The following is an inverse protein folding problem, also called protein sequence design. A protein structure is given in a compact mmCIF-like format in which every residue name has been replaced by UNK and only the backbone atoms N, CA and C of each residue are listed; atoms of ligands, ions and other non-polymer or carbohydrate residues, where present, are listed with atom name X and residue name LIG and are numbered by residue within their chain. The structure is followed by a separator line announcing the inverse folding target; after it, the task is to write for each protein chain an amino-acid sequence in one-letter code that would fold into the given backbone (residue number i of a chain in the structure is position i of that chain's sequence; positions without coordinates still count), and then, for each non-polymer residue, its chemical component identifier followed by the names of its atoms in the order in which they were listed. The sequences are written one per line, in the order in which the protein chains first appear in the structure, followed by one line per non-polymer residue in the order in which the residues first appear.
data_IF_787563737490
#
_entry.id   IF_787563737490
#
_cell.length_a   1.000
_cell.length_b   1.000
_cell.length_c   1.000
_cell.angle_alpha   90.00
_cell.angle_beta   90.00
_cell.angle_gamma   90.00
#
_symmetry.space_group_name_H-M   'P 1'
#
loop_
_entity.id
_entity.type
_entity.pdbx_description
1 polymer ?
#
# COMPACT_ATOMS: atom_id res chain seq x y z
N UNK A 1 2.53 12.44 34.50
CA UNK A 1 2.22 11.55 34.33
C UNK A 1 1.72 11.37 32.39
N UNK A 2 1.97 10.59 31.43
CA UNK A 2 1.42 10.31 30.27
C UNK A 2 -0.11 9.96 30.24
N UNK A 3 -1.14 9.80 30.14
CA UNK A 3 -2.48 8.62 30.23
C UNK A 3 -1.92 7.82 29.12
N UNK A 4 -2.09 6.87 29.31
CA UNK A 4 -2.60 6.05 28.23
C UNK A 4 -3.58 5.50 27.86
N UNK A 5 -3.22 5.07 26.49
CA UNK A 5 -4.55 4.94 25.64
C UNK A 5 -5.76 3.70 26.55
N UNK A 6 -5.79 2.88 27.52
CA UNK A 6 -6.17 2.32 28.55
C UNK A 6 -7.08 3.04 29.21
N UNK A 7 -6.26 3.71 29.52
CA UNK A 7 -6.64 4.99 30.98
C UNK A 7 -7.81 5.96 30.78
N UNK A 8 -7.56 6.52 29.03
CA UNK A 8 -8.74 7.37 28.57
C UNK A 8 -10.07 6.44 28.15
N UNK A 9 -10.30 5.08 28.29
CA UNK A 9 -11.72 4.20 28.62
C UNK A 9 -12.30 4.31 27.21
N UNK A 10 -11.12 4.64 25.91
CA UNK A 10 -11.98 4.33 24.48
C UNK A 10 -12.32 2.73 24.67
N UNK A 11 -13.58 2.60 24.48
CA UNK A 11 -14.09 1.53 23.38
C UNK A 11 -14.39 1.08 22.12
N UNK A 12 -14.52 2.09 21.55
CA UNK A 12 -14.92 2.42 19.89
C UNK A 12 -13.75 3.24 19.27
N UNK A 13 -13.62 3.09 18.03
CA UNK A 13 -12.22 3.42 17.28
C UNK A 13 -12.99 3.26 15.83
N UNK A 14 -13.36 4.42 15.78
CA UNK A 14 -13.47 5.31 14.33
C UNK A 14 -12.33 5.73 13.48
N UNK A 15 -11.97 5.34 12.28
CA UNK A 15 -11.09 5.42 11.66
C UNK A 15 -10.85 5.81 10.13
N UNK A 16 -11.34 7.08 9.83
CA UNK A 16 -11.60 7.85 8.30
C UNK A 16 -10.30 7.60 7.73
N UNK A 17 -10.24 7.58 6.11
CA UNK A 17 -9.18 6.96 5.52
C UNK A 17 -8.20 6.36 5.79
N UNK A 18 -8.44 5.04 6.79
CA UNK A 18 -7.79 4.16 7.02
C UNK A 18 -6.51 3.51 6.37
N UNK A 19 -6.54 3.54 4.75
CA UNK A 19 -5.53 3.65 3.98
C UNK A 19 -4.12 4.28 4.32
N UNK A 20 -4.12 5.05 5.04
CA UNK A 20 -3.23 6.05 5.40
C UNK A 20 -2.14 5.09 6.37
N UNK A 21 -3.32 3.75 7.10
CA UNK A 21 -2.07 2.86 7.90
C UNK A 21 -1.86 1.16 7.47
N UNK A 22 -1.72 1.19 5.84
CA UNK A 22 -1.51 0.28 5.26
C UNK A 22 0.07 -0.20 5.28
N UNK A 23 0.83 0.51 5.71
CA UNK A 23 2.48 0.13 6.10
C UNK A 23 2.26 -0.21 7.31
N UNK A 24 1.83 -1.31 7.68
CA UNK A 24 1.71 -2.29 8.88
C UNK A 24 2.77 -3.69 8.81
N UNK A 25 3.81 -3.39 9.34
CA UNK A 25 5.14 -4.36 9.67
C UNK A 25 4.52 -5.71 9.42
N UNK A 26 5.35 -6.34 7.95
CA UNK A 26 4.71 -7.67 7.77
C UNK A 26 6.28 -8.27 7.85
N UNK A 27 5.99 -9.99 8.23
CA UNK A 27 6.87 -10.36 8.12
C UNK A 27 6.81 -11.81 7.14
N UNK A 28 7.92 -11.89 6.75
CA UNK A 28 7.94 -12.69 5.47
C UNK A 28 9.16 -13.38 5.17
N UNK A 29 9.82 -14.74 4.52
CA UNK A 29 10.83 -15.32 4.38
C UNK A 29 10.93 -15.28 2.43
N UNK A 30 9.44 -14.31 2.39
CA UNK A 30 9.78 -14.16 0.74
C UNK A 30 10.45 -13.30 0.42
N UNK A 31 11.49 -13.11 -0.89
CA UNK A 31 12.46 -12.16 -0.82
C UNK A 31 12.09 -11.52 -2.46
N UNK A 32 12.48 -10.20 -2.82
CA UNK A 32 12.41 -9.87 -4.39
C UNK A 32 11.06 -9.80 -4.62
N UNK A 33 10.02 -9.86 -3.88
CA UNK A 33 8.68 -9.33 -4.41
C UNK A 33 8.26 -8.15 -4.00
N UNK A 34 7.94 -7.24 -4.97
CA UNK A 34 7.55 -6.02 -5.13
C UNK A 34 6.43 -6.22 -4.23
N UNK A 35 6.34 -5.02 -3.61
CA UNK A 35 4.63 -4.52 -3.00
C UNK A 35 4.77 -5.22 -1.35
N UNK A 36 5.72 -6.01 -1.16
CA UNK A 36 5.39 -6.37 0.33
C UNK A 36 6.21 -5.43 1.04
N UNK A 37 5.71 -4.52 2.14
CA UNK A 37 6.16 -3.79 2.85
C UNK A 37 6.83 -4.39 3.84
N UNK A 38 8.22 -4.23 3.92
CA UNK A 38 8.95 -4.93 5.36
C UNK A 38 9.29 -3.39 5.92
N UNK A 39 8.92 -2.45 5.77
CA UNK A 39 9.59 -0.96 6.46
C UNK A 39 7.83 -1.05 7.48
N UNK A 40 8.42 -0.69 8.36
CA UNK A 40 7.01 -0.46 9.27
C UNK A 40 7.36 1.40 9.40
N UNK A 41 5.70 1.38 9.68
CA UNK A 41 5.02 2.93 9.99
C UNK A 41 4.89 3.13 11.40
N UNK A 42 5.53 3.43 12.32
CA UNK A 42 5.30 4.00 13.60
C UNK A 42 4.21 3.80 13.84
N UNK A 43 2.85 4.82 13.10
CA UNK A 43 1.50 5.17 13.06
C UNK A 43 1.22 3.58 12.72
N UNK A 44 1.29 3.00 11.89
CA UNK A 44 0.61 2.11 11.82
C UNK A 44 0.68 0.80 12.90
N UNK A 45 1.49 0.74 13.20
CA UNK A 45 2.06 -0.07 14.77
C UNK A 45 1.17 -0.17 15.72
N UNK A 46 1.06 1.42 16.36
CA UNK A 46 1.04 1.96 17.26
C UNK A 46 -1.00 2.14 17.12
N UNK A 47 -1.51 2.07 15.63
CA UNK A 47 -2.96 2.00 15.57
C UNK A 47 -2.96 0.12 16.03
N UNK A 48 -2.53 -0.43 15.10
CA UNK A 48 -2.67 -2.11 15.13
C UNK A 48 -2.44 -2.58 16.85
N UNK A 49 -2.16 -1.59 17.58
CA UNK A 49 -1.95 -2.43 19.34
C UNK A 49 -3.04 -1.84 19.78
N UNK A 50 -3.71 -0.98 19.39
CA UNK A 50 -4.93 -0.02 19.97
C UNK A 50 -6.20 -0.83 19.65
N UNK A 51 -5.68 -1.66 18.30
CA UNK A 51 -6.84 -2.30 17.84
C UNK A 51 -7.28 -3.64 18.27
N UNK A 52 -6.23 -4.20 18.48
CA UNK A 52 -5.82 -5.72 19.28
C UNK A 52 -6.25 -5.04 20.48
N UNK A 53 -5.80 -4.22 21.11
CA UNK A 53 -6.73 -3.54 22.58
C UNK A 53 -8.17 -3.76 22.81
N UNK A 54 -8.24 -3.06 21.35
CA UNK A 54 -9.97 -2.81 21.57
C UNK A 54 -10.59 -3.99 21.32
N UNK A 55 -10.29 -5.30 20.37
CA UNK A 55 -10.38 -6.73 19.89
C UNK A 55 -10.86 -7.78 21.22
N UNK A 56 -9.95 -7.26 22.08
CA UNK A 56 -9.73 -7.94 23.39
C UNK A 56 -11.08 -7.62 24.01
N UNK A 57 -11.24 -6.12 24.79
CA UNK A 57 -12.44 -5.91 25.80
C UNK A 57 -13.40 -5.72 25.07
N UNK A 58 -13.41 -5.77 23.82
CA UNK A 58 -15.06 -5.59 22.93
C UNK A 58 -15.52 -7.23 22.54
N UNK A 59 -14.90 -7.98 22.39
CA UNK A 59 -15.43 -9.18 21.55
C UNK A 59 -14.89 -8.92 19.86
N UNK A 60 -14.48 -8.34 19.50
CA UNK A 60 -13.57 -7.72 18.33
C UNK A 60 -14.84 -6.46 17.66
N UNK A 61 -15.63 -6.14 18.26
CA UNK A 61 -16.25 -5.10 17.93
C UNK A 61 -16.43 -3.74 18.04
N UNK A 62 -14.73 -3.32 18.80
CA UNK A 62 -14.30 -1.70 19.27
C UNK A 62 -13.89 -1.37 17.91
N UNK A 63 -13.65 -1.62 16.70
CA UNK A 63 -12.78 -0.91 15.32
C UNK A 63 -13.68 -0.72 13.82
N UNK A 64 -13.87 0.44 13.42
CA UNK A 64 -14.44 0.48 12.26
C UNK A 64 -13.60 1.37 11.22
N UNK A 65 -13.26 1.02 10.35
CA UNK A 65 -12.38 1.55 9.32
C UNK A 65 -13.72 2.07 8.34
N UNK A 66 -13.23 3.00 7.61
CA UNK A 66 -13.94 4.12 6.70
C UNK A 66 -12.77 4.53 5.54
N UNK A 67 -12.86 3.61 4.61
CA UNK A 67 -12.36 4.25 3.36
C UNK A 67 -12.58 4.34 2.05
N UNK A 68 -12.21 5.14 0.58
CA UNK A 68 -12.90 4.27 -0.90
C UNK A 68 -11.32 3.84 -1.20
N UNK A 69 -10.62 3.73 -0.88
CA UNK A 69 -9.25 2.28 -1.48
C UNK A 69 -8.54 1.72 -0.21
N UNK A 70 -9.60 0.71 0.30
CA UNK A 70 -9.00 -0.25 1.06
C UNK A 70 -7.39 -1.25 0.35
N UNK A 71 -7.57 -1.44 -0.97
CA UNK A 71 -6.34 -1.83 -1.41
C UNK A 71 -6.11 -0.67 -2.76
N UNK A 72 -5.02 -0.40 -2.90
CA UNK A 72 -4.02 0.61 -3.98
C UNK A 72 -3.01 -0.04 -4.85
N UNK A 73 -2.28 -0.30 -3.72
CA UNK A 73 -0.91 -0.48 -4.69
C UNK A 73 -0.57 -2.32 -4.71
N UNK A 74 -1.13 -3.12 -3.67
CA UNK A 74 -0.70 -3.99 -3.60
C UNK A 74 -1.78 -4.67 -2.85
N UNK A 75 -2.03 -6.40 -3.91
CA UNK A 75 -2.65 -7.45 -2.85
C UNK A 75 -2.58 -7.21 -1.34
N UNK A 76 -1.10 -7.30 -0.57
CA UNK A 76 -0.69 -7.31 0.12
C UNK A 76 -1.51 -6.66 1.21
N UNK A 77 -2.11 -5.52 0.61
CA UNK A 77 -2.96 -4.23 1.74
C UNK A 77 -4.44 -5.11 2.15
N UNK A 78 -4.94 -6.08 1.23
CA UNK A 78 -5.86 -6.85 1.99
C UNK A 78 -5.69 -7.37 3.20
N UNK A 79 -4.76 -8.28 3.08
CA UNK A 79 -3.99 -8.94 4.58
C UNK A 79 -3.77 -7.68 5.47
N UNK A 80 -3.03 -6.79 4.78
CA UNK A 80 -3.10 -5.66 6.09
C UNK A 80 -4.23 -5.35 6.48
N UNK A 81 -5.40 -5.17 6.37
CA UNK A 81 -6.73 -4.65 6.10
C UNK A 81 -7.64 -5.86 7.14
N UNK A 82 -7.04 -6.99 6.93
CA UNK A 82 -7.52 -8.26 7.81
C UNK A 82 -6.99 -8.13 8.83
N UNK A 83 -5.87 -8.01 9.26
CA UNK A 83 -5.13 -7.88 10.57
C UNK A 83 -5.59 -6.88 11.26
N UNK A 84 -6.19 -5.86 11.00
CA UNK A 84 -6.15 -4.91 11.87
C UNK A 84 -8.20 -5.17 12.14
N UNK A 85 -8.94 -6.30 11.24
CA UNK A 85 -10.66 -6.30 11.42
C UNK A 85 -10.52 -7.34 11.80
N UNK A 86 -10.07 -8.28 11.43
CA UNK A 86 -10.66 -9.64 11.70
C UNK A 86 -9.49 -10.82 12.01
N UNK A 87 -8.44 -10.39 13.05
CA UNK A 87 -7.35 -11.08 13.49
C UNK A 87 -7.84 -12.38 13.58
N UNK A 88 -8.85 -12.67 14.36
CA UNK A 88 -9.19 -13.76 14.95
C UNK A 88 -9.74 -14.99 14.63
N UNK A 89 -9.92 -14.13 13.20
CA UNK A 89 -10.61 -15.28 11.64
C UNK A 89 -9.15 -15.82 11.08
N UNK A 90 -8.30 -14.70 10.90
CA UNK A 90 -7.12 -15.20 10.33
C UNK A 90 -6.31 -16.38 11.34
N UNK A 91 -5.96 -16.52 12.52
CA UNK A 91 -5.82 -17.22 13.35
C UNK A 91 -6.49 -18.64 13.29
N UNK A 92 -7.92 -18.45 13.49
CA UNK A 92 -8.85 -19.87 13.02
C UNK A 92 -8.63 -20.28 11.82
N UNK A 93 -8.07 -19.70 10.95
CA UNK A 93 -7.82 -20.35 9.69
C UNK A 93 -6.36 -20.93 9.51
N UNK A 94 -5.40 -20.36 9.98
CA UNK A 94 -4.48 -20.25 10.16
C UNK A 94 -3.28 -19.53 9.37
N UNK A 95 -3.82 -18.43 8.79
CA UNK A 95 -4.14 -16.95 8.43
C UNK A 95 -2.77 -16.74 8.54
N UNK A 96 -2.68 -16.05 9.68
CA UNK A 96 -2.21 -15.00 10.61
C UNK A 96 -0.85 -14.62 10.28
N UNK A 97 -0.03 -15.57 9.57
CA UNK A 97 1.19 -15.54 9.38
C UNK A 97 1.09 -14.88 7.91
N UNK A 98 1.74 -14.00 7.64
CA UNK A 98 1.46 -13.41 5.87
C UNK A 98 2.04 -14.98 4.68
N UNK A 99 3.22 -15.41 5.11
CA UNK A 99 3.74 -16.38 3.67
C UNK A 99 2.28 -17.71 4.34
N UNK A 100 1.21 -17.94 4.87
CA UNK A 100 0.52 -19.02 5.17
C UNK A 100 -0.97 -18.11 4.12
N UNK A 101 -1.11 -17.13 4.41
CA UNK A 101 -2.21 -16.04 3.76
C UNK A 101 -1.50 -15.89 2.54
N UNK A 102 -0.32 -16.03 1.84
CA UNK A 102 0.47 -15.42 0.20
C UNK A 102 0.04 -16.90 -0.34
N UNK A 103 0.62 -17.53 0.82
CA UNK A 103 0.07 -18.92 -0.88
C UNK A 103 -1.27 -19.82 -0.53
N UNK A 104 -2.20 -18.88 -0.11
CA UNK A 104 -3.25 -19.20 0.06
C UNK A 104 -4.52 -18.70 -1.06
N UNK A 105 -4.03 -17.40 -1.19
CA UNK A 105 -4.55 -16.50 -1.50
C UNK A 105 -3.95 -15.68 -2.55
N UNK A 106 -2.56 -15.99 -3.04
CA UNK A 106 -1.75 -14.90 -3.71
C UNK A 106 -0.78 -16.04 -5.09
N UNK A 107 -0.88 -15.42 -6.52
CA UNK A 107 -0.04 -16.07 -7.10
C UNK A 107 0.51 -14.66 -7.61
N UNK A 108 2.47 -15.33 -7.00
CA UNK A 108 3.37 -13.99 -8.35
C UNK A 108 3.78 -14.16 -9.47
N UNK A 109 3.87 -13.66 -10.02
CA UNK A 109 4.08 -13.33 -11.54
C UNK A 109 5.87 -12.73 -11.39
N UNK A 110 6.14 -13.06 -12.91
CA UNK A 110 7.53 -11.97 -13.13
C UNK A 110 7.41 -11.75 -14.39
N UNK A 111 7.74 -10.55 -14.60
CA UNK A 111 7.49 -9.39 -16.03
C UNK A 111 8.94 -8.87 -15.96
N UNK A 112 9.31 -8.98 -17.39
CA UNK A 112 9.83 -7.60 -17.58
C UNK A 112 9.17 -6.61 -17.97
N UNK A 113 10.05 -5.48 -17.15
CA UNK A 113 9.94 -4.17 -17.15
C UNK A 113 10.66 -3.09 -17.48
N UNK A 114 10.23 -2.20 -18.27
CA UNK A 114 10.92 -0.95 -18.39
C UNK A 114 11.62 -0.35 -17.05
N UNK A 115 12.75 -0.29 -16.93
CA UNK A 115 13.11 0.64 -15.75
C UNK A 115 12.90 2.06 -15.44
N UNK A 116 12.43 2.43 -14.35
CA UNK A 116 11.46 4.03 -14.58
C UNK A 116 12.69 5.03 -14.88
N UNK A 117 13.89 4.92 -15.25
CA UNK A 117 15.11 5.78 -16.06
C UNK A 117 14.76 5.69 -17.37
N UNK A 118 13.79 5.04 -18.11
CA UNK A 118 13.63 4.52 -19.45
C UNK A 118 14.86 4.01 -19.98
N UNK A 119 15.94 3.43 -18.95
CA UNK A 119 17.27 3.09 -20.04
C UNK A 119 17.57 1.75 -19.57
N UNK A 120 16.21 0.77 -19.80
CA UNK A 120 16.99 -0.56 -19.71
C UNK A 120 15.51 -1.40 -19.47
N UNK A 121 16.04 -2.78 -19.16
CA UNK A 121 15.02 -3.78 -18.55
C UNK A 121 15.41 -4.48 -17.84
N UNK A 122 13.91 -4.12 -16.53
CA UNK A 122 14.41 -5.07 -15.45
C UNK A 122 13.51 -6.28 -15.34
N UNK A 123 13.56 -7.60 -14.81
CA UNK A 123 12.72 -8.71 -14.02
C UNK A 123 12.28 -7.99 -13.01
N UNK A 124 10.94 -8.21 -12.55
CA UNK A 124 10.24 -7.62 -11.24
C UNK A 124 9.12 -8.75 -10.94
N UNK A 125 9.57 -9.31 -9.82
CA UNK A 125 8.42 -10.17 -9.09
C UNK A 125 7.41 -9.44 -8.51
N UNK A 126 5.60 -9.80 -8.71
CA UNK A 126 4.93 -9.46 -7.97
C UNK A 126 3.65 -10.56 -7.87
N UNK A 127 3.23 -9.71 -6.59
CA UNK A 127 1.82 -10.66 -6.55
C UNK A 127 0.66 -9.96 -7.87
N UNK A 128 0.56 -10.56 -8.66
CA UNK A 128 -0.46 -10.42 -9.75
C UNK A 128 -1.41 -10.93 -9.74
N UNK A 129 -2.32 -12.13 -9.08
CA UNK A 129 -3.40 -11.92 -9.14
C UNK A 129 -3.71 -12.60 -7.61
N UNK A 130 -4.77 -13.01 -7.12
CA UNK A 130 -5.93 -13.15 -6.14
C UNK A 130 -6.14 -15.13 -6.58
N UNK A 131 -5.31 -15.89 -6.12
CA UNK A 131 -5.89 -17.34 -6.13
C UNK A 131 -7.12 -17.08 -4.89
N UNK A 132 -8.00 -18.27 -5.13
CA UNK A 132 -9.44 -18.89 -4.52
C UNK A 132 -10.16 -17.08 -4.10
N UNK A 133 -10.13 -15.98 -5.10
CA UNK A 133 -10.83 -14.93 -4.46
C UNK A 133 -12.23 -15.02 -4.27
N UNK A 134 -12.81 -15.82 -4.38
CA UNK A 134 -14.49 -15.97 -3.75
C UNK A 134 -14.53 -16.32 -2.32
N UNK A 135 -13.32 -17.29 -1.75
CA UNK A 135 -13.25 -17.55 -0.21
C UNK A 135 -12.71 -16.29 0.66
N UNK A 136 -11.80 -15.77 -0.05
CA UNK A 136 -10.92 -14.48 0.11
C UNK A 136 -12.07 -13.55 0.21
N UNK A 137 -12.99 -12.59 -0.53
CA UNK A 137 -14.18 -12.08 -0.33
C UNK A 137 -15.05 -12.24 0.54
N UNK A 138 -15.32 -13.56 0.63
CA UNK A 138 -16.43 -14.09 1.51
C UNK A 138 -16.01 -13.60 2.83
N UNK A 139 -14.30 -14.21 3.39
CA UNK A 139 -14.02 -13.89 4.80
C UNK A 139 -14.07 -12.52 4.94
N UNK A 140 -13.38 -11.78 4.37
CA UNK A 140 -13.33 -10.32 4.13
C UNK A 140 -15.25 -9.57 4.52
N UNK A 141 -16.05 -9.83 3.36
CA UNK A 141 -17.56 -9.90 4.37
C UNK A 141 -17.81 -9.68 5.24
N UNK A 142 -17.18 -10.64 6.42
CA UNK A 142 -17.62 -10.77 7.66
C UNK A 142 -17.51 -10.28 8.55
N UNK A 143 -16.48 -8.98 7.99
CA UNK A 143 -16.19 -7.58 8.38
C UNK A 143 -15.88 -6.26 7.86
N UNK A 144 -16.60 -6.16 6.66
CA UNK A 144 -16.49 -5.24 5.60
C UNK A 144 -17.94 -5.24 5.13
N UNK A 145 -18.71 -3.63 4.44
CA UNK A 145 -19.66 -3.66 4.31
C UNK A 145 -18.78 -2.45 2.63
N UNK A 146 -19.14 -3.40 1.78
CA UNK A 146 -18.49 -3.10 0.76
C UNK A 146 -19.72 -2.25 -0.57
N UNK A 147 -19.52 -1.07 -1.03
CA UNK A 147 -20.28 -0.33 -2.34
C UNK A 147 -19.47 0.27 -2.81
N UNK A 148 -19.99 -0.50 -4.23
CA UNK A 148 -19.01 0.01 -5.14
C UNK A 148 -20.03 0.91 -6.42
N UNK A 149 -19.49 2.20 -7.07
CA UNK A 149 -20.11 3.00 -7.57
C UNK A 149 -21.37 2.94 -8.35
N UNK A 150 -21.33 1.65 -8.61
CA UNK A 150 -22.46 1.42 -9.61
C UNK A 150 -23.60 1.29 -8.33
N UNK A 151 -23.73 0.82 -7.53
CA UNK A 151 -24.75 0.07 -6.16
C UNK A 151 -24.91 1.45 -5.78
N UNK A 152 -24.02 2.90 -5.94
CA UNK A 152 -24.14 3.75 -5.07
C UNK A 152 -24.95 5.26 -5.39
N UNK A 153 -25.67 4.84 -7.10
CA UNK A 153 -26.55 6.00 -7.56
C UNK A 153 -25.80 7.14 -7.31
N UNK A 154 -24.95 7.83 -7.43
CA UNK A 154 -24.31 9.13 -7.16
C UNK A 154 -24.66 9.79 -8.27
N UNK A 155 -25.13 11.45 -7.81
CA UNK A 155 -25.21 12.01 -9.23
C UNK A 155 -23.52 12.42 -9.64
N UNK A 156 -23.44 12.05 -10.58
CA UNK A 156 -21.73 12.07 -10.80
C UNK A 156 -21.60 12.74 -12.23
N UNK A 157 -21.08 13.76 -12.43
CA UNK A 157 -21.10 14.88 -13.40
C UNK A 157 -20.36 14.13 -14.98
N UNK A 158 -20.81 14.48 -15.84
CA UNK A 158 -20.12 13.80 -17.21
C UNK A 158 -19.02 14.29 -17.46
N UNK A 159 -18.02 13.57 -17.30
CA UNK A 159 -16.16 13.90 -17.50
C UNK A 159 -15.71 14.09 -18.90
N UNK A 160 -15.34 15.02 -19.60
CA UNK A 160 -14.91 15.36 -20.78
C UNK A 160 -13.18 15.32 -20.39
N UNK A 161 -12.68 13.88 -20.87
CA UNK A 161 -11.39 14.07 -20.98
C UNK A 161 -10.86 14.21 -22.31
N UNK A 162 -9.67 15.13 -22.36
CA UNK A 162 -9.13 15.66 -23.05
C UNK A 162 -7.52 15.80 -22.85
N UNK A 163 -6.72 15.25 -23.68
CA UNK A 163 -5.31 14.58 -23.67
C UNK A 163 -4.72 16.05 -24.58
N UNK A 164 -4.01 17.05 -23.66
CA UNK A 164 -3.04 18.10 -24.78
C UNK A 164 -1.81 17.77 -24.66
N UNK A 165 -1.26 17.36 -25.68
CA UNK A 165 0.49 17.17 -25.75
C UNK A 165 0.96 18.35 -26.02
N UNK A 166 2.64 18.39 -25.14
CA UNK A 166 3.03 19.85 -25.49
C UNK A 166 4.53 19.54 -25.97
N UNK A 167 5.15 19.64 -26.71
CA UNK A 167 6.36 19.29 -26.63
C UNK A 167 7.63 20.06 -25.57
N UNK A 168 8.02 18.90 -25.07
CA UNK A 168 8.82 19.79 -23.92
C UNK A 168 9.70 20.93 -24.01
N UNK A 169 9.99 22.10 -23.15
CA UNK A 169 11.03 23.00 -23.30
C UNK A 169 12.57 22.29 -23.37
N UNK A 170 13.24 22.75 -24.13
CA UNK A 170 15.15 23.00 -23.94
C UNK A 170 15.42 22.07 -22.34
N UNK A 171 14.57 23.34 -21.35
CA UNK A 171 15.09 23.06 -19.94
C UNK A 171 14.53 21.67 -19.34
N UNK A 172 13.78 21.62 -19.46
CA UNK A 172 12.75 20.34 -19.38
C UNK A 172 13.76 19.03 -19.79
N UNK A 173 14.06 19.17 -21.16
CA UNK A 173 15.45 17.59 -21.59
C UNK A 173 16.25 18.01 -20.87
N UNK A 174 17.36 18.91 -20.55
CA UNK A 174 18.31 18.77 -19.82
C UNK A 174 18.04 18.58 -18.66
N UNK A 175 17.03 18.74 -17.57
CA UNK A 175 16.60 18.35 -16.13
C UNK A 175 16.74 16.81 -16.23
N UNK A 176 15.52 16.36 -16.87
CA UNK A 176 14.70 15.21 -17.31
C UNK A 176 16.68 13.93 -17.76
N UNK A 177 17.40 14.65 -18.41
CA UNK A 177 18.84 14.06 -18.81
C UNK A 177 19.48 13.89 -17.68
N UNK A 178 19.49 15.11 -16.83
CA UNK A 178 19.79 15.12 -15.13
C UNK A 178 19.39 14.02 -14.39
N UNK A 179 18.33 14.02 -14.68
CA UNK A 179 17.46 12.66 -13.09
C UNK A 179 17.69 11.79 -14.04
N UNK A 180 18.16 11.25 -15.58
CA UNK A 180 18.70 9.77 -16.00
C UNK A 180 19.90 9.68 -15.46
N UNK A 181 21.38 10.52 -15.25
CA UNK A 181 22.74 10.38 -15.44
C UNK A 181 22.28 9.87 -13.82
N UNK A 182 21.90 10.99 -12.68
CA UNK A 182 21.54 10.60 -11.18
C UNK A 182 21.15 9.49 -11.21
N UNK A 183 20.34 8.92 -11.79
CA UNK A 183 19.28 7.23 -11.40
C UNK A 183 20.51 6.32 -11.87
N UNK A 184 21.79 6.09 -12.89
CA UNK A 184 22.42 5.68 -13.54
C UNK A 184 23.76 5.54 -12.21
N UNK A 185 24.38 6.68 -11.85
CA UNK A 185 25.16 6.83 -10.50
C UNK A 185 24.68 5.71 -9.32
N UNK A 186 23.30 5.74 -8.98
CA UNK A 186 22.79 5.31 -7.96
C UNK A 186 22.89 3.63 -8.55
N UNK A 187 22.47 2.81 -9.64
CA UNK A 187 22.49 2.24 -9.87
C UNK A 187 23.82 1.38 -9.95
N UNK A 188 25.17 2.19 -10.35
CA UNK A 188 26.20 1.87 -10.24
C UNK A 188 26.61 2.23 -9.20
N UNK A 189 26.15 2.41 -7.85
CA UNK A 189 26.65 2.53 -6.14
C UNK A 189 27.72 3.76 -6.22
N UNK A 190 27.60 4.46 -7.08
CA UNK A 190 28.87 5.59 -7.01
C UNK A 190 28.55 7.11 -6.31
N UNK A 191 26.83 6.79 -5.56
CA UNK A 191 26.46 7.43 -4.80
C UNK A 191 26.08 7.33 -3.47
N UNK A 192 25.88 7.95 -1.94
CA UNK A 192 25.80 7.71 -1.15
C UNK A 192 24.37 7.68 -0.90
N UNK A 193 23.63 7.17 -0.62
CA UNK A 193 22.06 6.60 -0.51
C UNK A 193 21.68 7.98 0.52
N UNK A 194 22.57 8.81 1.59
CA UNK A 194 22.09 9.23 2.41
C UNK A 194 22.24 10.97 1.23
N UNK A 195 22.91 11.16 0.49
CA UNK A 195 23.29 12.34 -0.92
C UNK A 195 21.88 12.29 -1.88
N UNK A 196 22.23 11.14 -2.51
CA UNK A 196 21.25 10.86 -3.26
C UNK A 196 20.54 9.34 -3.48
N UNK A 197 19.32 9.39 -3.99
CA UNK A 197 18.48 8.05 -4.14
C UNK A 197 17.34 8.38 -4.94
N UNK A 198 16.91 7.03 -5.36
CA UNK A 198 15.42 7.13 -6.27
C UNK A 198 14.40 7.83 -5.58
N UNK A 199 14.28 7.89 -4.41
CA UNK A 199 12.98 8.61 -3.77
C UNK A 199 13.38 10.19 -3.82
N UNK A 200 14.16 10.67 -3.99
CA UNK A 200 14.59 11.83 -4.37
C UNK A 200 14.67 12.48 -5.87
N UNK A 201 15.40 11.74 -6.70
CA UNK A 201 14.87 11.58 -8.32
C UNK A 201 13.25 11.42 -8.98
N UNK A 202 12.61 10.75 -7.68
CA UNK A 202 11.17 10.61 -8.46
C UNK A 202 10.48 11.89 -7.96
N UNK A 203 10.84 12.24 -6.73
CA UNK A 203 10.23 13.55 -6.32
C UNK A 203 10.60 14.77 -7.00
N UNK A 204 12.10 15.52 -7.38
CA UNK A 204 12.31 15.85 -8.50
C UNK A 204 11.57 15.83 -9.72
N UNK A 205 11.71 14.54 -10.43
CA UNK A 205 10.80 14.58 -11.60
C UNK A 205 9.35 14.92 -11.60
N UNK A 206 8.65 14.96 -10.10
CA UNK A 206 7.43 15.29 -10.18
C UNK A 206 7.23 16.31 -10.04
N UNK A 207 8.09 17.21 -9.60
CA UNK A 207 8.35 18.59 -9.29
C UNK A 207 8.51 19.62 -10.71
N UNK A 208 9.40 18.67 -11.30
CA UNK A 208 9.82 19.20 -12.53
C UNK A 208 8.59 19.00 -13.87
N UNK A 209 7.54 17.67 -13.36
CA UNK A 209 6.19 18.06 -14.32
C UNK A 209 5.60 18.88 -14.45
N UNK A 210 5.25 19.40 -12.82
CA UNK A 210 4.36 20.77 -12.28
C UNK A 210 4.89 21.91 -12.62
N UNK A 211 6.41 22.23 -12.83
CA UNK A 211 6.61 23.52 -12.68
C UNK A 211 8.62 23.24 -13.38
N UNK A 212 9.20 24.44 -13.58
CA UNK A 212 10.18 24.77 -14.01
C UNK A 212 11.20 25.76 -13.56
#
# INVERSE_FOLDING_TARGET
DLITFEEIGVDRLFVDEAHFYKNLFLFTKMNNVSGLSTTDAQKSSDLYLKCRYLDEITGGKGVVFATGTPISNSMTEMYTMQRYLQYSTLVKHNLQHFDCWASTFGETSTSIELAPEGSGYRMKTRFSKFFNLPELINMFKEVADIKTADMLNLPVPNAHYQNVAVKPSDIQKELVESLGERAQKIRDGTVDPHEDNMLKITNDGRKLALDQ
#
